data_IF_179659038501
#
_entry.id   IF_179659038501
#
_cell.length_a   1.000
_cell.length_b   1.000
_cell.length_c   1.000
_cell.angle_alpha   90.00
_cell.angle_beta   90.00
_cell.angle_gamma   90.00
#
_symmetry.space_group_name_H-M   'P 1'
#
loop_
_entity.id
_entity.type
_entity.pdbx_description
1 polymer ?
#
# COMPACT_ATOMS: atom_id res chain seq x y z
N UNK A 1 16.52 -75.49 49.40
CA UNK A 1 15.97 -75.25 47.42
C UNK A 1 14.56 -75.03 48.07
N UNK A 2 14.40 -73.00 47.59
CA UNK A 2 13.37 -72.98 47.36
C UNK A 2 13.40 -71.28 46.66
N UNK A 3 13.00 -70.79 45.18
CA UNK A 3 13.41 -70.41 44.37
C UNK A 3 11.52 -69.24 45.01
N UNK A 4 11.89 -67.89 44.72
CA UNK A 4 10.61 -67.03 44.89
C UNK A 4 11.21 -65.97 43.95
N UNK A 5 11.32 -65.20 43.12
CA UNK A 5 11.13 -64.34 41.90
C UNK A 5 10.21 -64.48 42.30
N UNK A 6 10.01 -62.95 42.16
CA UNK A 6 8.86 -61.82 42.35
C UNK A 6 8.95 -60.67 41.40
N UNK A 7 9.08 -60.13 39.94
CA UNK A 7 8.81 -59.35 39.02
C UNK A 7 7.78 -58.22 39.76
N UNK A 8 8.11 -57.08 39.94
CA UNK A 8 7.22 -55.87 39.92
C UNK A 8 7.58 -54.66 38.78
N UNK A 9 7.06 -54.81 37.78
CA UNK A 9 6.67 -54.15 37.11
C UNK A 9 6.52 -52.63 37.17
N UNK A 10 7.01 -51.82 37.21
CA UNK A 10 6.98 -50.48 37.67
C UNK A 10 7.44 -48.90 36.76
N UNK A 11 6.25 -48.77 35.87
CA UNK A 11 5.78 -47.36 35.37
C UNK A 11 7.40 -46.84 34.57
N UNK A 12 7.40 -46.69 33.71
CA UNK A 12 7.61 -45.76 32.74
C UNK A 12 7.04 -44.41 32.78
N UNK A 13 7.44 -43.51 33.31
CA UNK A 13 6.73 -42.03 33.42
C UNK A 13 7.26 -41.24 32.27
N UNK A 14 5.92 -41.52 31.04
CA UNK A 14 6.32 -40.46 30.19
C UNK A 14 6.14 -39.18 30.28
N UNK A 15 7.13 -38.10 30.38
CA UNK A 15 6.88 -37.06 30.55
C UNK A 15 6.30 -36.17 29.29
N UNK A 16 5.02 -36.32 28.93
CA UNK A 16 4.72 -35.52 28.11
C UNK A 16 4.96 -34.06 28.00
N UNK A 17 6.35 -33.66 27.51
CA UNK A 17 6.42 -32.29 27.31
C UNK A 17 5.73 -31.51 26.52
N UNK A 18 4.54 -30.96 26.64
CA UNK A 18 3.63 -30.22 26.14
C UNK A 18 4.41 -29.10 25.71
N UNK A 19 4.96 -28.64 24.74
CA UNK A 19 5.42 -27.57 24.08
C UNK A 19 4.19 -26.92 24.10
N UNK A 20 4.07 -25.61 24.99
CA UNK A 20 3.05 -24.59 24.79
C UNK A 20 3.73 -23.82 23.52
N UNK A 21 3.40 -24.26 22.18
CA UNK A 21 3.90 -23.26 20.83
C UNK A 21 2.86 -21.96 21.69
N UNK A 22 3.71 -20.96 22.34
CA UNK A 22 3.06 -19.68 22.58
C UNK A 22 3.00 -19.11 21.46
N UNK A 23 1.62 -18.02 21.11
CA UNK A 23 1.44 -17.88 19.95
C UNK A 23 2.32 -16.65 19.83
N UNK A 24 3.57 -16.62 18.73
CA UNK A 24 4.21 -15.56 18.49
C UNK A 24 3.48 -14.25 17.88
N UNK A 25 3.71 -13.17 19.26
CA UNK A 25 2.99 -11.77 19.23
C UNK A 25 3.41 -11.16 17.78
N UNK A 26 2.80 -10.67 16.89
CA UNK A 26 3.12 -9.42 16.34
C UNK A 26 3.91 -8.82 16.91
N UNK A 27 5.64 -9.10 15.80
CA UNK A 27 6.54 -7.79 16.39
C UNK A 27 6.59 -6.54 15.63
N UNK A 28 7.15 -5.59 16.40
CA UNK A 28 7.29 -4.31 15.65
C UNK A 28 8.79 -4.76 14.83
N UNK A 29 9.38 -5.15 13.57
CA UNK A 29 10.93 -5.17 13.35
C UNK A 29 11.52 -4.23 12.71
N UNK A 30 12.11 -3.22 13.33
CA UNK A 30 13.18 -2.35 12.36
C UNK A 30 14.09 -2.15 11.51
N UNK A 31 14.07 -1.53 10.29
CA UNK A 31 15.58 -1.95 9.83
C UNK A 31 16.24 -0.88 10.05
N UNK A 32 17.82 -1.13 10.54
CA UNK A 32 18.78 -0.39 10.43
C UNK A 32 19.54 0.39 9.76
N UNK A 33 19.68 0.73 8.66
CA UNK A 33 20.33 1.26 7.90
C UNK A 33 19.65 1.18 6.22
N UNK A 34 20.90 1.35 5.40
CA UNK A 34 20.52 1.41 3.99
C UNK A 34 20.61 -0.32 3.45
N UNK A 35 20.07 -0.69 2.28
CA UNK A 35 20.52 -1.81 1.92
C UNK A 35 19.67 -3.26 1.46
N UNK A 36 20.02 -4.13 1.30
CA UNK A 36 18.78 -5.15 0.67
C UNK A 36 17.65 -5.73 1.80
N UNK A 37 16.28 -5.63 1.91
CA UNK A 37 15.27 -5.81 2.67
C UNK A 37 15.91 -7.68 2.74
N UNK A 38 16.53 -8.47 2.24
CA UNK A 38 16.30 -9.95 2.56
C UNK A 38 17.80 -10.47 2.99
N UNK A 39 18.48 -9.41 3.67
CA UNK A 39 19.59 -9.25 5.06
C UNK A 39 19.41 -8.99 5.93
N UNK A 40 19.00 -10.47 6.95
CA UNK A 40 18.56 -10.57 8.04
C UNK A 40 19.56 -9.21 9.01
N UNK A 41 20.97 -9.28 8.98
CA UNK A 41 21.70 -8.27 9.91
C UNK A 41 21.01 -6.82 9.93
N UNK A 42 20.24 -6.84 9.11
CA UNK A 42 20.01 -4.97 8.32
C UNK A 42 18.69 -4.98 10.20
N UNK A 43 18.12 -6.12 10.00
CA UNK A 43 16.93 -5.68 10.95
C UNK A 43 17.49 -6.05 12.48
N UNK A 44 16.55 -5.05 13.12
CA UNK A 44 16.77 -4.84 14.29
C UNK A 44 16.82 -6.59 14.82
N UNK A 45 17.63 -7.45 15.94
CA UNK A 45 17.80 -8.82 16.43
C UNK A 45 18.26 -9.42 15.03
N UNK A 46 18.49 -9.21 13.60
CA UNK A 46 19.47 -10.27 13.30
C UNK A 46 18.13 -10.89 12.66
N UNK A 47 16.99 -10.69 11.79
CA UNK A 47 15.97 -11.42 12.14
C UNK A 47 14.91 -10.74 10.58
N UNK A 48 14.36 -11.48 9.89
CA UNK A 48 13.64 -10.86 8.44
C UNK A 48 12.23 -10.68 9.36
N UNK A 49 11.64 -9.92 8.61
CA UNK A 49 9.88 -10.12 9.10
C UNK A 49 9.35 -11.14 8.42
N UNK A 50 8.11 -11.28 8.75
CA UNK A 50 7.12 -12.48 8.60
C UNK A 50 5.89 -12.15 8.56
N UNK A 51 5.12 -13.37 8.27
CA UNK A 51 3.93 -12.78 8.08
C UNK A 51 2.90 -11.97 9.52
N UNK A 52 3.58 -12.57 10.39
CA UNK A 52 3.18 -12.46 11.36
C UNK A 52 3.16 -10.58 12.46
N UNK A 53 4.25 -10.26 11.55
CA UNK A 53 5.07 -8.77 12.05
C UNK A 53 4.59 -7.85 10.97
N UNK A 54 5.28 -6.55 11.89
CA UNK A 54 4.66 -5.57 11.11
C UNK A 54 6.61 -4.90 11.07
N UNK A 55 6.90 -4.42 9.47
CA UNK A 55 8.49 -3.95 8.80
C UNK A 55 8.21 -2.61 9.16
N UNK A 56 9.36 -2.38 9.56
CA UNK A 56 9.18 -0.36 10.22
C UNK A 56 10.36 0.02 9.55
N UNK A 57 10.45 1.08 8.83
CA UNK A 57 11.10 1.30 7.61
C UNK A 57 11.36 2.57 8.33
N UNK A 58 12.13 3.04 9.36
CA UNK A 58 12.08 4.45 10.35
C UNK A 58 14.03 4.91 10.56
N UNK A 59 14.37 4.77 9.63
CA UNK A 59 16.24 5.03 10.02
C UNK A 59 16.55 6.59 9.26
N UNK A 60 16.60 7.64 9.73
CA UNK A 60 17.22 8.63 9.29
C UNK A 60 17.59 9.05 7.74
N UNK A 61 16.30 8.46 6.42
CA UNK A 61 16.76 9.02 5.42
C UNK A 61 16.80 7.60 4.12
N UNK A 62 17.38 6.65 4.90
CA UNK A 62 18.00 5.29 4.66
C UNK A 62 16.96 5.14 3.42
N UNK A 63 17.53 3.87 2.78
CA UNK A 63 17.46 3.01 1.75
C UNK A 63 17.04 2.38 1.78
N UNK A 64 15.74 1.34 1.92
CA UNK A 64 15.74 -0.46 1.70
C UNK A 64 15.50 -0.30 0.47
N UNK A 65 16.32 -2.07 -0.30
CA UNK A 65 15.92 -2.21 -1.31
C UNK A 65 15.40 -3.55 -1.56
N UNK A 66 14.77 -4.07 -2.62
CA UNK A 66 13.86 -4.99 -2.77
C UNK A 66 14.01 -5.73 -4.19
N UNK A 67 15.18 -6.64 -4.42
CA UNK A 67 15.19 -6.96 -5.76
C UNK A 67 14.88 -8.41 -5.75
N UNK A 68 14.28 -8.80 -4.89
CA UNK A 68 14.15 -10.57 -5.17
C UNK A 68 12.54 -10.76 -4.28
N UNK A 69 12.01 -11.64 -3.85
CA UNK A 69 10.54 -11.87 -3.29
C UNK A 69 11.21 -11.83 -1.70
N UNK A 70 10.29 -10.89 -1.48
CA UNK A 70 10.49 -11.05 0.64
C UNK A 70 9.40 -12.09 1.26
N UNK A 71 9.97 -12.29 2.64
CA UNK A 71 8.87 -13.17 3.17
C UNK A 71 7.67 -12.50 3.17
N UNK A 72 6.55 -13.08 3.17
CA UNK A 72 5.31 -12.18 3.55
C UNK A 72 5.10 -11.39 4.65
N UNK A 73 4.69 -10.31 5.06
CA UNK A 73 4.65 -9.19 6.55
C UNK A 73 3.21 -8.95 6.99
N UNK A 74 2.95 -8.79 7.32
CA UNK A 74 1.50 -8.31 8.03
C UNK A 74 1.38 -7.01 7.70
N UNK A 75 2.46 -6.02 8.40
CA UNK A 75 2.26 -4.46 7.92
C UNK A 75 3.70 -4.32 7.20
N UNK A 76 3.61 -3.02 6.94
CA UNK A 76 5.06 -2.05 6.20
C UNK A 76 4.60 -0.96 6.59
N UNK A 77 5.71 -0.33 7.14
CA UNK A 77 5.33 1.26 7.59
C UNK A 77 6.76 1.71 7.31
N UNK A 78 6.69 2.95 6.23
CA UNK A 78 7.46 3.16 5.70
C UNK A 78 7.85 4.79 5.95
N UNK A 79 8.42 5.49 6.63
CA UNK A 79 8.85 6.88 7.59
C UNK A 79 7.87 7.00 8.60
N UNK A 80 8.03 5.95 9.82
CA UNK A 80 7.03 5.92 10.63
C UNK A 80 7.62 6.93 11.62
N UNK A 81 8.44 6.68 11.93
CA UNK A 81 9.06 8.14 13.41
C UNK A 81 10.29 8.74 12.47
N UNK A 82 10.85 8.57 11.50
CA UNK A 82 12.23 9.31 11.32
C UNK A 82 11.69 9.14 9.27
N UNK A 83 11.97 9.74 8.11
CA UNK A 83 12.63 9.62 7.12
C UNK A 83 12.88 8.28 6.65
N UNK A 84 12.56 7.94 5.68
CA UNK A 84 12.63 6.72 4.77
C UNK A 84 12.49 6.23 3.38
N UNK A 85 13.62 5.62 2.46
CA UNK A 85 13.27 5.12 1.18
C UNK A 85 12.88 3.35 1.16
N UNK A 86 11.79 3.25 0.64
CA UNK A 86 11.67 1.71 -0.15
C UNK A 86 11.96 1.93 -1.56
N UNK A 87 12.78 1.11 -1.89
CA UNK A 87 12.73 0.52 -3.34
C UNK A 87 12.84 -0.55 -4.07
N UNK A 88 11.22 -1.03 -4.36
CA UNK A 88 11.52 -2.31 -4.97
C UNK A 88 12.01 -2.25 -6.11
N UNK A 89 13.22 -2.99 -6.24
CA UNK A 89 14.03 -3.14 -7.86
C UNK A 89 13.33 -4.26 -8.94
N UNK A 90 13.48 -4.36 -10.06
CA UNK A 90 13.17 -5.15 -11.02
C UNK A 90 13.34 -6.89 -10.23
N UNK A 91 11.66 -7.22 -10.53
CA UNK A 91 12.08 -9.29 -9.89
C UNK A 91 11.94 -9.24 -8.32
N UNK A 92 11.73 -7.88 -7.72
CA UNK A 92 11.52 -7.90 -6.20
C UNK A 92 9.94 -8.07 -6.37
N UNK A 93 9.83 -8.33 -4.88
CA UNK A 93 8.11 -9.16 -5.26
C UNK A 93 8.13 -8.71 -3.39
N UNK A 94 7.16 -8.06 -3.03
CA UNK A 94 6.62 -7.76 -1.43
C UNK A 94 5.16 -8.10 -1.31
N UNK A 95 4.70 -9.24 -0.27
CA UNK A 95 3.12 -9.16 -0.57
C UNK A 95 3.02 -8.45 0.88
N UNK A 96 2.07 -7.49 1.51
CA UNK A 96 1.17 -6.97 2.29
C UNK A 96 0.86 -7.70 2.82
N UNK A 97 0.22 -8.79 3.84
CA UNK A 97 -1.16 -9.22 4.28
C UNK A 97 -2.16 -8.51 4.60
N UNK A 98 -1.84 -7.13 4.90
CA UNK A 98 -2.83 -6.12 5.91
C UNK A 98 -2.54 -4.71 4.83
N UNK A 99 -1.77 -4.08 5.74
CA UNK A 99 -1.60 -2.57 5.38
C UNK A 99 -0.38 -2.24 4.93
N UNK A 100 -0.16 -1.70 4.08
CA UNK A 100 1.47 -1.10 3.15
C UNK A 100 1.02 0.82 3.31
N UNK A 101 2.14 1.60 4.25
CA UNK A 101 2.19 3.09 4.68
C UNK A 101 3.50 3.40 3.89
N UNK A 102 3.11 4.34 3.38
CA UNK A 102 4.12 5.13 1.91
C UNK A 102 3.87 6.51 2.87
N UNK A 103 4.73 7.11 4.07
CA UNK A 103 4.90 7.98 4.73
C UNK A 103 3.91 7.52 6.13
N UNK A 104 4.23 7.84 7.41
CA UNK A 104 3.48 7.21 8.08
C UNK A 104 4.10 8.07 9.55
N UNK A 105 3.10 7.99 10.09
CA UNK A 105 2.97 8.92 12.01
C UNK A 105 3.19 10.17 11.80
N UNK A 106 4.65 11.11 11.61
CA UNK A 106 5.38 12.14 12.00
C UNK A 106 6.56 12.32 10.85
N UNK A 107 6.48 11.58 10.01
CA UNK A 107 7.74 11.69 8.72
C UNK A 107 7.21 11.05 7.52
N UNK A 108 8.69 11.16 6.59
CA UNK A 108 8.58 11.33 5.37
C UNK A 108 8.49 9.75 4.74
N UNK A 109 7.56 9.03 4.00
CA UNK A 109 8.06 8.33 3.28
C UNK A 109 8.13 8.24 1.86
N UNK A 110 9.13 7.68 1.25
CA UNK A 110 9.34 7.63 -0.30
C UNK A 110 8.87 6.20 -0.40
N UNK A 111 8.71 5.19 -1.63
CA UNK A 111 8.22 4.05 -2.19
C UNK A 111 8.56 4.35 -4.08
N UNK A 112 9.50 3.47 -4.51
CA UNK A 112 9.55 3.96 -5.65
C UNK A 112 9.72 1.98 -5.97
N UNK A 113 8.55 1.80 -7.24
CA UNK A 113 8.33 0.30 -7.52
C UNK A 113 9.27 0.36 -9.41
N UNK A 114 9.86 -0.37 -9.37
CA UNK A 114 10.66 -0.33 -10.54
C UNK A 114 10.27 -1.14 -11.43
N UNK A 115 10.02 -1.18 -13.21
CA UNK A 115 10.11 -1.83 -13.74
C UNK A 115 10.11 -3.88 -14.03
N UNK A 116 9.01 -4.25 -13.64
CA UNK A 116 9.37 -5.75 -13.62
C UNK A 116 9.20 -6.50 -12.20
N UNK A 117 9.14 -5.03 -11.04
CA UNK A 117 8.53 -5.79 -10.08
C UNK A 117 6.55 -5.78 -9.66
N UNK A 118 7.04 -6.50 -8.33
CA UNK A 118 5.33 -6.74 -8.08
C UNK A 118 5.32 -6.23 -6.58
N UNK A 119 4.20 -5.63 -6.36
CA UNK A 119 3.47 -5.31 -4.87
C UNK A 119 2.41 -5.66 -4.65
N UNK A 120 1.75 -6.60 -3.88
CA UNK A 120 0.46 -6.96 -3.50
C UNK A 120 0.37 -6.89 -1.84
N UNK A 121 -0.98 -6.15 -1.70
CA UNK A 121 -1.54 -5.20 -0.21
C UNK A 121 -2.48 -5.72 -0.44
N UNK A 122 -3.02 -6.53 0.67
CA UNK A 122 -4.13 -7.78 0.80
C UNK A 122 -5.25 -6.63 1.22
N UNK A 123 -5.24 -5.84 2.46
CA UNK A 123 -6.16 -4.91 2.45
C UNK A 123 -6.10 -3.30 2.10
N UNK A 124 -5.15 -2.43 2.51
CA UNK A 124 -5.01 -1.03 2.57
C UNK A 124 -3.99 -0.45 2.17
N UNK A 125 -3.54 0.50 1.23
CA UNK A 125 -2.58 0.98 0.91
C UNK A 125 -2.62 2.42 1.19
N UNK A 126 -2.17 3.13 2.03
CA UNK A 126 -1.97 4.32 2.37
C UNK A 126 -0.91 5.22 1.82
N UNK A 127 -0.97 6.76 1.26
CA UNK A 127 0.21 7.20 0.99
C UNK A 127 0.17 8.92 1.95
N UNK A 128 1.04 9.31 2.34
CA UNK A 128 0.84 10.74 3.40
C UNK A 128 -0.04 10.64 3.77
N UNK A 129 -0.63 9.23 4.93
CA UNK A 129 -1.45 9.47 5.68
C UNK A 129 -1.98 8.11 6.38
N UNK A 130 -1.99 7.98 7.78
CA UNK A 130 -2.82 6.93 8.57
C UNK A 130 -3.90 7.10 9.15
N UNK A 131 -4.71 8.03 8.91
CA UNK A 131 -5.93 8.30 9.88
C UNK A 131 -5.50 9.21 10.90
N UNK A 132 -4.25 9.59 11.27
CA UNK A 132 -4.04 10.59 12.21
C UNK A 132 -4.05 12.37 11.53
N UNK A 133 -4.00 13.33 12.75
CA UNK A 133 -4.38 14.50 12.55
C UNK A 133 -2.62 14.66 12.07
N UNK A 134 -1.89 14.21 12.31
CA UNK A 134 -0.47 14.31 12.09
C UNK A 134 0.06 15.06 10.47
N UNK A 135 0.75 16.19 10.51
CA UNK A 135 0.94 16.23 9.06
C UNK A 135 2.58 15.25 8.95
N UNK A 136 2.37 14.34 7.28
CA UNK A 136 2.58 13.38 6.80
C UNK A 136 2.83 12.97 5.85
N UNK A 137 4.14 13.11 5.02
CA UNK A 137 4.35 13.18 3.47
C UNK A 137 4.62 12.02 3.17
N UNK A 138 3.77 11.30 1.88
CA UNK A 138 4.04 10.21 1.00
C UNK A 138 4.40 10.38 -0.28
N UNK A 139 5.17 10.35 -0.93
CA UNK A 139 5.46 10.22 -2.21
C UNK A 139 5.47 8.87 -2.99
N UNK A 140 4.70 7.99 -3.61
CA UNK A 140 4.87 6.78 -3.94
C UNK A 140 5.13 6.95 -5.85
N UNK A 141 5.58 6.67 -6.39
CA UNK A 141 6.30 6.62 -7.77
C UNK A 141 6.40 4.47 -8.31
N UNK A 142 5.14 4.76 -9.11
CA UNK A 142 5.77 3.08 -9.87
C UNK A 142 5.88 3.01 -11.24
N UNK A 143 7.11 2.95 -11.66
CA UNK A 143 7.39 3.05 -12.75
C UNK A 143 6.79 2.20 -14.14
N UNK A 144 6.71 2.72 -15.20
CA UNK A 144 6.67 1.69 -16.55
C UNK A 144 6.85 -0.07 -16.40
N UNK A 145 6.00 -1.09 -16.59
CA UNK A 145 6.09 -1.94 -16.36
C UNK A 145 5.88 -2.60 -15.08
N UNK A 146 5.87 -1.87 -13.89
CA UNK A 146 5.63 -2.13 -12.31
C UNK A 146 4.47 -2.16 -11.69
N UNK A 147 4.13 -3.00 -11.47
CA UNK A 147 2.50 -3.47 -11.30
C UNK A 147 2.07 -3.69 -9.26
N UNK A 148 1.37 -2.67 -8.56
CA UNK A 148 1.09 -2.26 -7.39
C UNK A 148 -0.61 -3.38 -7.62
N UNK A 149 -1.13 -4.50 -6.65
CA UNK A 149 -2.46 -4.91 -6.57
C UNK A 149 -2.90 -4.31 -5.31
N UNK A 150 -4.44 -3.53 -4.77
CA UNK A 150 -4.73 -4.07 -3.39
C UNK A 150 -5.73 -4.06 -3.11
N UNK A 151 -6.16 -4.92 -2.95
CA UNK A 151 -7.27 -5.50 -2.30
C UNK A 151 -9.07 -4.92 -1.90
N UNK A 152 -8.52 -3.82 -0.76
CA UNK A 152 -9.33 -2.75 -0.69
C UNK A 152 -9.25 -1.51 -0.81
N UNK A 153 -9.28 -0.41 -0.25
CA UNK A 153 -8.67 1.01 -0.19
C UNK A 153 -7.86 1.42 -0.78
N UNK A 154 -7.57 2.44 -1.06
CA UNK A 154 -6.50 3.65 -1.46
C UNK A 154 -7.12 4.39 -0.88
N UNK A 155 -5.98 4.89 0.02
CA UNK A 155 -6.14 6.12 0.82
C UNK A 155 -4.78 6.90 0.70
N UNK A 156 -5.28 7.91 0.35
CA UNK A 156 -3.57 9.00 -0.27
C UNK A 156 -4.36 10.53 0.81
N UNK A 157 -3.41 10.83 1.37
CA UNK A 157 -2.97 12.07 2.00
C UNK A 157 -4.76 11.56 3.49
N UNK A 158 -4.81 10.52 3.68
CA UNK A 158 -6.30 10.65 4.27
C UNK A 158 -5.31 11.03 6.02
N UNK A 159 -6.21 12.52 6.91
CA UNK A 159 -5.77 13.07 7.56
C UNK A 159 -5.71 14.45 7.66
N UNK A 160 -5.81 15.06 8.90
CA UNK A 160 -6.02 17.04 8.22
C UNK A 160 -5.06 17.47 7.96
N UNK A 161 -4.03 16.85 7.77
CA UNK A 161 -2.42 18.04 7.68
C UNK A 161 -1.59 16.40 6.59
N UNK A 162 -2.13 15.63 5.72
CA UNK A 162 -1.22 14.83 5.42
C UNK A 162 -1.02 15.34 3.92
N UNK A 163 0.29 14.88 2.91
CA UNK A 163 0.37 15.24 1.68
C UNK A 163 0.84 13.99 1.02
N UNK A 164 -0.15 13.49 -0.08
CA UNK A 164 0.04 12.54 -0.74
C UNK A 164 0.75 12.94 -2.26
N UNK A 165 2.12 12.46 -2.79
CA UNK A 165 2.22 12.41 -4.24
C UNK A 165 2.61 11.03 -5.02
N UNK A 166 1.33 10.64 -5.99
CA UNK A 166 1.63 9.51 -6.47
C UNK A 166 1.67 9.91 -7.69
N UNK A 167 2.63 9.16 -8.42
CA UNK A 167 2.91 8.73 -10.28
C UNK A 167 2.67 7.47 -10.49
N UNK A 168 1.98 7.33 -11.40
CA UNK A 168 1.47 6.22 -12.08
C UNK A 168 2.26 5.94 -13.64
N UNK A 169 3.52 5.56 -13.57
CA UNK A 169 4.07 5.33 -14.57
C UNK A 169 3.53 3.88 -15.32
N UNK A 170 3.67 3.04 -14.29
CA UNK A 170 3.31 1.33 -14.20
C UNK A 170 1.64 1.31 -13.72
N UNK A 171 1.08 0.23 -13.20
CA UNK A 171 0.06 -0.20 -13.25
C UNK A 171 -0.24 -0.12 -11.65
N UNK A 172 -1.57 0.33 -11.20
CA UNK A 172 -1.71 0.26 -9.77
C UNK A 172 -3.49 -0.21 -9.63
N UNK A 173 -3.68 -1.43 -9.41
CA UNK A 173 -5.17 -1.88 -9.48
C UNK A 173 -5.44 -1.99 -8.18
N UNK A 174 -6.51 -1.56 -7.83
CA UNK A 174 -7.39 -1.45 -6.89
C UNK A 174 -8.37 -2.30 -7.16
N UNK A 175 -9.15 -3.92 -6.33
CA UNK A 175 -9.54 -5.08 -6.27
C UNK A 175 -10.70 -4.79 -5.83
N UNK A 176 -11.16 -4.07 -4.72
CA UNK A 176 -11.95 -3.97 -3.89
C UNK A 176 -12.34 -2.53 -2.98
N UNK A 177 -13.17 -2.04 -1.84
CA UNK A 177 -12.65 -0.79 -1.40
C UNK A 177 -13.45 0.45 -2.11
N UNK A 178 -12.91 1.68 -2.23
CA UNK A 178 -12.85 2.75 -2.57
C UNK A 178 -11.51 3.43 -2.66
N UNK A 179 -11.79 4.45 -3.56
CA UNK A 179 -10.62 5.24 -3.11
C UNK A 179 -10.85 6.71 -2.45
N UNK A 180 -9.85 7.49 -2.14
CA UNK A 180 -10.20 8.64 -0.92
C UNK A 180 -8.76 9.18 -1.20
N UNK A 181 -8.63 10.49 -1.68
CA UNK A 181 -8.03 11.41 -2.01
C UNK A 181 -8.10 12.34 -1.29
N UNK A 182 -7.47 12.80 0.42
CA UNK A 182 -7.76 14.15 1.19
C UNK A 182 -8.83 13.88 1.78
N UNK A 183 -9.43 12.63 2.12
CA UNK A 183 -10.22 12.00 3.50
C UNK A 183 -10.00 11.09 4.31
N UNK A 184 -10.43 11.51 5.68
CA UNK A 184 -10.05 10.88 6.47
C UNK A 184 -11.03 9.44 6.60
N UNK A 185 -12.01 9.66 6.11
CA UNK A 185 -12.49 8.42 5.96
C UNK A 185 -13.87 8.14 4.89
N UNK A 186 -14.61 7.62 4.44
CA UNK A 186 -15.61 7.19 2.84
C UNK A 186 -16.79 8.74 3.24
N UNK A 187 -17.06 8.98 4.07
CA UNK A 187 -17.71 10.41 4.39
C UNK A 187 -17.44 11.67 4.75
N UNK A 188 -16.25 11.39 5.82
CA UNK A 188 -15.83 12.98 6.24
C UNK A 188 -14.98 13.76 5.84
N UNK A 189 -15.19 14.77 5.00
CA UNK A 189 -14.25 16.04 4.42
C UNK A 189 -12.77 16.01 5.30
N UNK A 190 -11.68 15.80 4.98
CA UNK A 190 -10.23 16.15 5.66
C UNK A 190 -9.31 17.36 4.87
N UNK A 191 -8.29 17.85 5.84
CA UNK A 191 -7.25 18.95 5.32
C UNK A 191 -6.55 17.86 4.59
N UNK A 192 -6.01 16.95 4.31
CA UNK A 192 -5.16 16.47 3.79
C UNK A 192 -5.13 16.91 2.14
N UNK A 193 -3.93 16.44 1.37
CA UNK A 193 -3.84 16.90 0.31
C UNK A 193 -3.39 16.20 -0.73
N UNK A 194 -3.59 14.89 -1.91
CA UNK A 194 -3.44 14.33 -2.30
C UNK A 194 -3.15 14.83 -3.80
N UNK A 195 -2.03 14.55 -4.43
CA UNK A 195 -1.69 15.04 -6.39
C UNK A 195 -1.70 13.37 -6.43
N UNK A 196 -2.43 13.13 -7.99
CA UNK A 196 -2.31 11.48 -7.94
C UNK A 196 -2.16 12.05 -10.04
N UNK A 197 -1.17 11.29 -9.75
CA UNK A 197 -0.73 11.69 -11.65
C UNK A 197 -0.26 10.30 -12.28
N UNK A 198 -1.65 9.88 -13.17
CA UNK A 198 -1.80 8.94 -13.77
C UNK A 198 -0.80 9.21 -15.14
N UNK A 199 0.37 9.11 -15.57
CA UNK A 199 1.46 9.21 -16.86
C UNK A 199 0.97 8.88 -17.92
N UNK A 200 1.98 9.18 -19.11
CA UNK A 200 1.80 8.72 -20.47
C UNK A 200 2.23 6.91 -20.18
N UNK A 201 1.26 6.17 -20.93
CA UNK A 201 1.30 4.59 -20.86
C UNK A 201 0.71 4.12 -19.17
N UNK A 202 0.67 4.69 -17.90
CA UNK A 202 0.11 4.64 -16.89
C UNK A 202 -1.44 3.88 -17.06
N UNK A 203 -1.48 3.47 -15.95
CA UNK A 203 -3.07 3.09 -15.69
C UNK A 203 -3.79 2.67 -13.85
N UNK A 204 -4.40 3.85 -13.78
CA UNK A 204 -5.12 3.24 -12.45
C UNK A 204 -6.21 2.36 -12.35
N UNK A 205 -6.08 1.36 -11.95
CA UNK A 205 -7.65 0.68 -11.88
C UNK A 205 -8.55 0.51 -11.07
N UNK A 206 -9.15 0.76 -10.96
CA UNK A 206 -10.25 1.54 -9.16
C UNK A 206 -11.41 -0.36 -9.54
N UNK A 207 -11.42 -0.01 -8.23
CA UNK A 207 -12.54 -0.97 -8.45
C UNK A 207 -13.91 0.12 -8.15
N UNK A 208 -13.67 1.06 -7.74
CA UNK A 208 -14.85 1.55 -7.24
C UNK A 208 -14.88 3.36 -6.35
N UNK A 209 -15.52 4.15 -6.72
CA UNK A 209 -15.42 5.72 -6.61
C UNK A 209 -16.76 6.23 -6.40
N UNK A 210 -16.67 6.81 -4.66
CA UNK A 210 -18.14 7.10 -4.62
C UNK A 210 -18.49 8.38 -5.05
N UNK A 211 -19.44 8.79 -4.86
CA UNK A 211 -19.98 10.11 -5.38
C UNK A 211 -19.26 11.74 -5.11
N UNK A 212 -19.53 12.07 -6.02
CA UNK A 212 -18.64 13.62 -5.90
C UNK A 212 -18.62 14.66 -4.83
N UNK A 213 -17.59 15.03 -4.06
CA UNK A 213 -17.29 15.48 -3.00
C UNK A 213 -16.70 14.28 -2.02
N UNK A 214 -16.71 13.15 -1.77
CA UNK A 214 -16.55 11.84 -1.42
C UNK A 214 -15.06 11.30 -1.38
N UNK A 215 -15.11 10.63 -2.63
CA UNK A 215 -13.47 9.86 -2.92
C UNK A 215 -12.70 10.96 -3.26
N UNK A 216 -12.45 12.07 -3.79
CA UNK A 216 -11.55 13.29 -3.64
C UNK A 216 -12.52 14.78 -3.12
N UNK A 217 -12.01 14.89 -2.20
CA UNK A 217 -11.61 16.06 -1.11
C UNK A 217 -11.12 17.23 -1.66
N UNK A 218 -11.71 19.10 -1.46
CA UNK A 218 -10.99 19.99 -1.66
C UNK A 218 -9.29 19.79 -1.77
N UNK A 219 -8.82 20.25 -2.59
CA UNK A 219 -7.74 20.48 -2.88
C UNK A 219 -6.54 19.09 -3.26
N UNK A 220 -7.59 18.23 -3.47
CA UNK A 220 -7.03 17.12 -4.09
C UNK A 220 -7.07 17.64 -5.43
N UNK A 221 -6.18 16.37 -5.82
CA UNK A 221 -6.36 16.29 -7.89
C UNK A 221 -6.18 15.02 -8.24
N UNK A 222 -7.25 14.30 -9.44
CA UNK A 222 -6.69 13.26 -9.90
C UNK A 222 -6.40 13.63 -11.29
N UNK A 223 -4.77 14.21 -12.05
CA UNK A 223 -4.85 14.37 -13.06
C UNK A 223 -4.31 13.10 -14.02
N UNK A 224 -4.58 13.10 -15.23
CA UNK A 224 -4.57 11.91 -16.05
C UNK A 224 -3.76 12.75 -17.09
N UNK A 225 -2.27 12.41 -17.29
CA UNK A 225 -1.37 12.63 -18.94
C UNK A 225 -1.12 12.26 -20.52
N UNK A 226 -0.86 12.54 -20.67
CA UNK A 226 -0.98 11.82 -22.43
C UNK A 226 -1.62 10.71 -22.35
N UNK A 227 -1.26 9.57 -22.83
CA UNK A 227 -1.89 8.16 -22.40
C UNK A 227 -2.42 7.68 -21.64
N UNK A 228 -2.25 8.19 -20.43
CA UNK A 228 -3.05 7.57 -18.84
C UNK A 228 -4.10 7.54 -19.05
N UNK A 229 -4.43 6.50 -18.05
CA UNK A 229 -5.84 5.76 -17.97
C UNK A 229 -5.97 5.51 -16.78
N UNK A 230 -7.70 6.12 -16.23
CA UNK A 230 -8.83 5.74 -15.02
C UNK A 230 -9.68 4.75 -15.82
N UNK A 231 -9.34 3.75 -14.69
CA UNK A 231 -10.54 2.58 -15.06
C UNK A 231 -11.43 2.20 -13.89
N UNK A 232 -13.30 2.26 -14.67
CA UNK A 232 -14.07 2.07 -13.61
C UNK A 232 -14.90 0.62 -14.41
N UNK A 233 -15.23 -0.59 -13.17
CA UNK A 233 -16.03 -1.68 -13.89
C UNK A 233 -17.63 -1.15 -13.86
N UNK A 234 -18.33 -0.94 -14.39
CA UNK A 234 -19.48 -0.60 -14.72
C UNK A 234 -19.63 0.93 -15.29
N UNK A 235 -20.88 1.91 -15.76
CA UNK A 235 -20.92 2.71 -15.91
C UNK A 235 -21.22 4.06 -14.80
N UNK A 236 -19.94 4.51 -14.20
CA UNK A 236 -19.42 6.14 -14.04
C UNK A 236 -19.48 6.66 -14.10
N UNK A 237 -20.02 7.54 -15.57
CA UNK A 237 -19.73 8.11 -16.65
C UNK A 237 -20.46 9.45 -15.88
N UNK A 238 -21.53 9.53 -15.07
CA UNK A 238 -22.21 10.84 -14.07
C UNK A 238 -21.17 10.81 -13.01
N UNK A 239 -21.09 9.52 -12.00
CA UNK A 239 -19.99 10.62 -11.47
C UNK A 239 -18.66 10.93 -11.63
N UNK A 240 -17.74 10.30 -12.68
CA UNK A 240 -16.86 10.71 -13.04
C UNK A 240 -16.79 12.64 -13.70
N UNK A 241 -18.15 12.77 -14.21
CA UNK A 241 -18.28 14.14 -15.26
C UNK A 241 -18.62 15.07 -13.68
N UNK A 242 -19.18 14.85 -12.44
CA UNK A 242 -19.16 15.48 -11.35
C UNK A 242 -18.29 16.09 -11.09
N UNK A 243 -17.16 14.80 -10.69
CA UNK A 243 -15.30 15.15 -10.20
C UNK A 243 -14.90 16.09 -11.37
N UNK A 244 -15.30 15.55 -12.65
CA UNK A 244 -14.21 16.87 -13.33
C UNK A 244 -14.67 18.27 -12.99
N UNK A 245 -16.20 18.56 -12.89
CA UNK A 245 -16.99 19.79 -13.15
C UNK A 245 -16.67 20.50 -12.06
N UNK A 246 -16.52 20.13 -10.18
CA UNK A 246 -15.78 19.84 -9.29
C UNK A 246 -14.32 20.82 -9.28
N UNK A 247 -13.71 20.46 -10.42
CA UNK A 247 -12.56 20.81 -10.28
C UNK A 247 -11.59 19.83 -9.91
N UNK A 248 -11.80 18.55 -9.69
CA UNK A 248 -11.22 17.64 -9.42
C UNK A 248 -10.13 16.52 -9.94
N UNK A 249 -10.53 16.54 -11.33
CA UNK A 249 -9.58 15.71 -12.05
C UNK A 249 -9.36 17.16 -13.02
N UNK A 250 -7.91 16.49 -13.81
CA UNK A 250 -7.60 17.61 -14.75
C UNK A 250 -6.66 16.18 -15.96
N UNK A 251 -6.70 17.10 -17.02
CA UNK A 251 -5.99 16.00 -17.83
C UNK A 251 -4.74 17.18 -18.59
N UNK A 252 -3.74 16.36 -18.65
CA UNK A 252 -2.50 17.21 -19.20
C UNK A 252 -2.38 18.62 -18.19
N UNK A 253 -3.03 18.58 -17.07
CA UNK A 253 -2.59 19.76 -16.17
C UNK A 253 -3.72 20.75 -15.75
N UNK A 254 -4.70 20.50 -17.00
CA UNK A 254 -6.02 21.59 -17.08
C UNK A 254 -6.87 20.89 -16.40
N UNK A 255 -7.73 21.78 -15.44
CA UNK A 255 -8.41 21.03 -14.62
C UNK A 255 -9.85 21.34 -15.68
N UNK A 256 -10.58 20.26 -15.22
CA UNK A 256 -11.98 19.29 -15.94
C UNK A 256 -11.64 19.06 -17.41
N UNK A 257 -10.57 19.05 -17.74
CA UNK A 257 -10.22 18.78 -19.13
C UNK A 257 -9.89 17.19 -19.36
N UNK A 258 -10.57 16.50 -19.61
CA UNK A 258 -11.03 14.91 -19.29
C UNK A 258 -12.32 14.53 -20.47
N UNK A 259 -11.72 13.44 -20.98
CA UNK A 259 -12.82 12.77 -21.95
C UNK A 259 -13.10 11.47 -20.63
N UNK A 260 -14.73 11.19 -20.70
CA UNK A 260 -15.10 9.88 -19.43
C UNK A 260 -16.34 9.51 -20.78
N UNK A 261 -15.99 8.45 -20.67
CA UNK A 261 -16.86 7.37 -21.35
C UNK A 261 -17.20 5.89 -20.80
N UNK A 262 -18.41 5.84 -21.31
CA UNK A 262 -18.78 3.96 -20.92
C UNK A 262 -18.50 3.33 -22.24
N UNK A 263 -17.78 2.33 -22.18
CA UNK A 263 -17.54 1.31 -22.99
C UNK A 263 -18.40 -0.01 -22.26
N UNK A 264 -19.57 -0.10 -23.35
CA UNK A 264 -20.17 -1.42 -23.20
C UNK A 264 -19.79 -2.93 -23.54
N UNK A 265 -18.83 -2.47 -24.19
CA UNK A 265 -17.92 -4.06 -24.63
C UNK A 265 -17.36 -4.44 -23.74
N UNK A 266 -16.79 -3.92 -22.76
CA UNK A 266 -15.97 -4.02 -21.63
C UNK A 266 -16.51 -3.96 -20.27
N UNK A 267 -17.84 -3.49 -20.48
CA UNK A 267 -18.41 -2.77 -18.98
C UNK A 267 -17.58 -2.33 -18.83
N UNK A 268 -17.01 -0.74 -18.82
CA UNK A 268 -16.20 -0.06 -18.08
C UNK A 268 -16.53 1.28 -18.28
N UNK A 269 -15.90 2.04 -17.32
CA UNK A 269 -16.01 3.64 -17.77
C UNK A 269 -14.52 3.48 -17.82
N UNK A 270 -14.52 4.72 -18.75
CA UNK A 270 -12.89 5.00 -18.65
C UNK A 270 -13.03 6.50 -18.81
N UNK A 271 -11.58 6.94 -18.18
CA UNK A 271 -11.66 8.48 -18.22
C UNK A 271 -9.93 8.42 -18.38
N UNK A 272 -9.82 9.66 -19.64
CA UNK A 272 -8.35 9.78 -20.26
C UNK A 272 -8.59 11.93 -20.27
N UNK A 273 -6.97 11.43 -20.57
CA UNK A 273 -7.00 13.08 -20.80
C UNK A 273 -7.93 13.65 -22.29
N UNK A 274 -8.31 14.79 -22.25
CA UNK A 274 -8.88 15.19 -23.50
C UNK A 274 -7.86 15.60 -24.83
N UNK A 275 -7.93 15.16 -25.53
CA UNK A 275 -6.86 15.22 -27.03
C UNK A 275 -7.36 16.69 -27.53
#
# INVERSE_FOLDING_TARGET
MKARSFTFSGILKLVVLACIAGSANCADIRYMGSGSWTTASNWVGGVLPSSGDTAILNWAGNTVTLGSTAPDVLNVRIGQDEDSNLEVSSGGTLNVLNRLYVGHNNSAGTMTVAAGATINVADILWVGGNGSAAQVTGDLTIDAGAVINVGSHLWFSAGAAGVATVNINGTLNQTGGILGLGTIDAVNPSGGVATVNVNDGGALNLFNIHASGTSIQPGSLLNINGTGQVTLPGDFVGVMRDYSTAGYLAGNGIVGDVDVIYNTGTDQTIVTAST
#
